data_IF_521511748666
#
_entry.id   IF_521511748666
#
_cell.length_a   1.000
_cell.length_b   1.000
_cell.length_c   1.000
_cell.angle_alpha   90.00
_cell.angle_beta   90.00
_cell.angle_gamma   90.00
#
_symmetry.space_group_name_H-M   'P 1'
#
loop_
_entity.id
_entity.type
_entity.pdbx_description
1 polymer ?
#
# COMPACT_ATOMS: atom_id res chain seq x y z
N UNK A 1 -32.86 -22.45 24.56
CA UNK A 1 -31.32 -22.07 24.83
C UNK A 1 -30.60 -21.85 23.43
N UNK A 2 -31.39 -22.50 22.61
CA UNK A 2 -30.89 -22.28 20.74
C UNK A 2 -29.99 -21.46 19.94
N UNK A 3 -30.46 -20.25 20.34
CA UNK A 3 -30.16 -18.82 19.92
C UNK A 3 -28.78 -18.15 19.90
N UNK A 4 -28.17 -18.35 20.99
CA UNK A 4 -26.96 -17.69 21.56
C UNK A 4 -25.97 -18.60 20.64
N UNK A 5 -25.62 -19.51 20.17
CA UNK A 5 -24.93 -20.55 20.11
C UNK A 5 -24.35 -19.73 18.31
N UNK A 6 -25.64 -19.65 17.79
CA UNK A 6 -25.77 -19.37 16.60
C UNK A 6 -25.64 -17.73 16.22
N UNK A 7 -25.52 -17.10 16.53
CA UNK A 7 -25.02 -15.58 17.14
C UNK A 7 -23.79 -15.64 17.28
N UNK A 8 -22.96 -16.12 17.75
CA UNK A 8 -21.41 -16.39 18.33
C UNK A 8 -20.67 -16.84 16.81
N UNK A 9 -21.03 -17.96 16.32
CA UNK A 9 -20.84 -18.33 15.23
C UNK A 9 -20.79 -17.83 14.04
N UNK A 10 -21.54 -16.75 13.68
CA UNK A 10 -21.82 -15.88 12.81
C UNK A 10 -20.76 -14.60 13.12
N UNK A 11 -20.44 -13.88 14.26
CA UNK A 11 -19.67 -13.18 14.71
C UNK A 11 -18.10 -13.46 14.97
N UNK A 12 -17.96 -14.77 14.91
CA UNK A 12 -16.83 -14.94 14.59
C UNK A 12 -16.51 -15.26 13.26
N UNK A 13 -17.45 -15.86 12.29
CA UNK A 13 -17.05 -16.04 10.99
C UNK A 13 -16.82 -14.54 10.40
N UNK A 14 -17.30 -13.54 10.96
CA UNK A 14 -17.78 -12.27 10.27
C UNK A 14 -15.95 -11.60 10.44
N UNK A 15 -15.50 -11.40 12.00
CA UNK A 15 -14.35 -11.46 12.54
C UNK A 15 -13.24 -12.47 11.67
N UNK A 16 -12.96 -13.58 11.26
CA UNK A 16 -12.36 -14.07 10.69
C UNK A 16 -11.75 -13.92 8.98
N UNK A 17 -13.32 -13.69 8.54
CA UNK A 17 -13.28 -12.75 7.33
C UNK A 17 -12.68 -11.58 7.27
N UNK A 18 -13.12 -10.67 7.86
CA UNK A 18 -12.53 -9.24 7.89
C UNK A 18 -11.08 -9.43 8.47
N UNK A 19 -10.92 -9.98 9.27
CA UNK A 19 -9.18 -10.39 9.40
C UNK A 19 -8.50 -10.45 8.20
N UNK A 20 -8.97 -11.70 7.70
CA UNK A 20 -8.17 -12.21 6.52
C UNK A 20 -8.41 -11.34 5.01
N UNK A 21 -9.17 -10.96 5.38
CA UNK A 21 -9.41 -9.32 4.04
C UNK A 21 -8.79 -8.18 4.14
N UNK A 22 -8.30 -7.77 5.58
CA UNK A 22 -7.10 -6.60 6.13
C UNK A 22 -6.11 -6.97 5.79
N UNK A 23 -5.90 -8.13 6.50
CA UNK A 23 -4.30 -8.76 5.88
C UNK A 23 -3.41 -9.18 4.25
N UNK A 24 -4.77 -9.48 3.60
CA UNK A 24 -4.84 -9.81 2.17
C UNK A 24 -4.43 -8.59 1.39
N UNK A 25 -5.98 -7.43 1.15
CA UNK A 25 -5.53 -5.83 1.68
C UNK A 25 -4.01 -5.41 1.87
N UNK A 26 -3.74 -5.65 3.15
CA UNK A 26 -1.94 -4.95 3.72
C UNK A 26 -0.81 -5.66 2.64
N UNK A 27 -1.13 -7.19 2.40
CA UNK A 27 -0.07 -8.03 1.46
C UNK A 27 -0.09 -6.97 -0.06
N UNK A 28 -1.16 -6.85 -0.29
CA UNK A 28 -1.56 -6.75 -1.92
C UNK A 28 -0.90 -5.20 -1.64
N UNK A 29 -1.02 -4.37 -0.84
CA UNK A 29 -0.69 -2.79 -1.00
C UNK A 29 1.13 -3.39 -0.34
N UNK A 30 1.62 -3.43 0.39
CA UNK A 30 3.18 -3.97 -0.14
C UNK A 30 3.35 -4.33 -1.10
N UNK A 31 2.89 -5.16 -1.72
CA UNK A 31 3.61 -6.33 -3.37
C UNK A 31 3.60 -5.49 -3.98
N UNK A 32 2.40 -4.40 -4.36
CA UNK A 32 2.65 -3.44 -5.42
C UNK A 32 3.62 -2.16 -5.16
N UNK A 33 3.43 -1.74 -3.96
CA UNK A 33 4.60 -0.72 -3.53
C UNK A 33 5.95 -1.16 -3.66
N UNK A 34 6.71 -2.58 -3.61
CA UNK A 34 7.68 -2.96 -4.53
C UNK A 34 7.75 -3.12 -5.62
N UNK A 35 6.68 -3.60 -6.63
CA UNK A 35 6.58 -3.59 -8.09
C UNK A 35 6.96 -2.34 -8.87
N UNK A 36 6.20 -1.17 -7.88
CA UNK A 36 6.21 0.36 -8.55
C UNK A 36 7.82 0.70 -8.18
N UNK A 37 8.33 -0.17 -7.24
CA UNK A 37 9.81 0.28 -6.79
C UNK A 37 10.75 -0.09 -8.03
N UNK A 38 10.35 -1.64 -8.41
CA UNK A 38 11.06 -2.43 -9.35
C UNK A 38 11.18 -2.21 -10.40
N UNK A 39 9.72 -1.43 -10.80
CA UNK A 39 9.88 -0.60 -11.96
C UNK A 39 10.29 0.49 -12.21
N UNK A 40 10.94 1.63 -11.62
CA UNK A 40 12.10 2.54 -11.68
C UNK A 40 11.02 3.84 -11.59
N UNK A 41 9.44 3.49 -10.90
CA UNK A 41 9.14 4.47 -10.63
C UNK A 41 9.00 5.45 -9.50
N UNK A 42 9.21 6.41 -9.28
CA UNK A 42 9.51 7.58 -8.49
C UNK A 42 8.37 8.33 -8.02
N UNK A 43 7.69 8.62 -6.62
CA UNK A 43 7.32 9.43 -6.37
C UNK A 43 7.15 10.74 -5.86
N UNK A 44 6.97 11.85 -6.20
CA UNK A 44 6.82 12.70 -5.55
C UNK A 44 5.53 14.18 -5.25
N UNK A 45 5.48 14.57 -4.55
CA UNK A 45 4.85 15.86 -4.17
C UNK A 45 4.97 17.11 -4.83
N UNK A 46 3.97 17.75 -5.77
CA UNK A 46 4.33 18.86 -6.35
C UNK A 46 3.88 20.41 -5.24
N UNK A 47 5.22 20.69 -5.26
CA UNK A 47 4.86 21.88 -3.72
C UNK A 47 5.12 23.37 -4.36
N UNK A 48 5.25 24.07 -5.91
CA UNK A 48 4.86 24.82 -6.40
C UNK A 48 4.04 25.04 -7.78
N UNK A 49 3.63 26.05 -8.13
CA UNK A 49 2.75 26.05 -9.09
C UNK A 49 2.92 26.62 -10.43
N UNK A 50 4.44 26.23 -10.52
CA UNK A 50 5.13 26.33 -12.02
C UNK A 50 4.54 25.68 -12.76
N UNK A 51 3.65 24.70 -12.84
CA UNK A 51 3.13 24.01 -13.54
C UNK A 51 1.26 23.53 -13.54
N UNK A 52 0.65 24.67 -12.88
CA UNK A 52 -0.61 24.97 -12.95
C UNK A 52 -1.05 25.03 -14.35
N UNK A 53 -2.31 24.84 -14.57
CA UNK A 53 -3.38 23.76 -13.95
C UNK A 53 -2.62 22.30 -14.33
N UNK A 54 -1.68 21.84 -15.09
CA UNK A 54 -1.82 20.93 -15.80
C UNK A 54 -1.41 19.68 -14.19
N UNK A 55 -0.26 20.08 -13.37
CA UNK A 55 0.45 19.69 -12.22
C UNK A 55 0.00 20.75 -10.77
N UNK A 56 -1.69 20.49 -10.32
CA UNK A 56 -1.75 21.24 -9.00
C UNK A 56 -0.79 21.24 -7.93
N UNK A 57 -0.51 22.54 -7.00
CA UNK A 57 -0.24 21.84 -5.83
C UNK A 57 -0.52 21.14 -5.00
N UNK A 58 0.24 20.50 -4.50
CA UNK A 58 -0.20 19.73 -3.70
C UNK A 58 -1.23 18.02 -4.27
N UNK A 59 -0.34 17.86 -5.62
CA UNK A 59 -0.41 16.49 -6.23
C UNK A 59 0.68 15.93 -6.43
N UNK A 60 0.26 14.40 -6.20
CA UNK A 60 1.27 13.19 -5.73
C UNK A 60 1.62 13.29 -7.91
N UNK A 61 2.79 13.22 -7.90
CA UNK A 61 3.15 12.66 -9.62
C UNK A 61 4.19 11.50 -9.07
N UNK A 62 3.89 10.56 -10.37
CA UNK A 62 4.54 9.00 -10.84
C UNK A 62 5.87 9.82 -11.77
N UNK A 63 6.84 9.72 -11.59
CA UNK A 63 8.43 9.80 -12.17
C UNK A 63 9.03 8.47 -13.04
N UNK A 64 8.67 7.99 -14.17
CA UNK A 64 9.16 6.86 -14.95
C UNK A 64 10.88 7.27 -15.01
N UNK A 65 11.83 6.36 -14.77
CA UNK A 65 12.64 6.66 -14.94
C UNK A 65 12.74 6.24 -17.03
N UNK A 66 13.33 7.09 -17.67
CA UNK A 66 13.47 6.47 -19.12
C UNK A 66 14.92 7.19 -19.68
N UNK A 67 15.28 6.70 -21.13
CA UNK A 67 16.35 7.32 -21.47
C UNK A 67 16.06 8.43 -21.95
N UNK A 68 17.40 9.69 -21.77
CA UNK A 68 16.89 10.68 -21.94
C UNK A 68 16.49 11.33 -23.76
N UNK A 69 17.43 9.99 -24.48
CA UNK A 69 16.96 10.14 -25.74
C UNK A 69 15.65 9.74 -26.62
N UNK A 70 14.45 9.26 -25.80
CA UNK A 70 12.91 8.82 -25.41
C UNK A 70 12.62 9.97 -25.04
N UNK A 71 12.59 11.43 -24.67
CA UNK A 71 11.86 12.41 -23.99
C UNK A 71 11.94 13.19 -25.28
N UNK A 72 10.54 14.03 -25.20
CA UNK A 72 10.24 14.29 -26.70
C UNK A 72 9.41 15.66 -26.06
N UNK A 73 9.81 16.36 -27.44
CA UNK A 73 8.96 18.18 -26.72
C UNK A 73 7.47 18.04 -26.69
N UNK A 74 7.19 18.53 -25.10
CA UNK A 74 6.12 18.21 -24.52
C UNK A 74 5.78 17.24 -23.30
N UNK A 75 6.84 16.50 -23.03
CA UNK A 75 6.84 16.21 -22.01
C UNK A 75 7.18 16.60 -21.11
N UNK A 76 6.94 16.32 -19.69
CA UNK A 76 6.75 16.91 -18.59
C UNK A 76 8.11 16.01 -17.81
N UNK A 77 9.31 16.37 -17.40
CA UNK A 77 10.33 15.68 -17.05
C UNK A 77 10.67 16.45 -15.26
N UNK A 78 10.90 15.30 -14.68
CA UNK A 78 11.73 16.20 -13.15
C UNK A 78 13.21 15.94 -13.40
N UNK A 79 13.48 16.86 -13.10
CA UNK A 79 15.16 16.64 -13.24
C UNK A 79 16.00 17.44 -12.08
N UNK A 80 17.39 17.10 -11.61
CA UNK A 80 17.64 17.96 -10.77
C UNK A 80 18.77 19.08 -11.19
N UNK A 81 18.27 20.40 -10.35
CA UNK A 81 18.98 21.54 -10.42
C UNK A 81 20.41 21.88 -9.77
N UNK A 82 21.22 21.95 -10.49
CA UNK A 82 22.35 21.86 -10.23
C UNK A 82 22.93 21.25 -9.17
N UNK A 83 24.19 21.23 -8.73
CA UNK A 83 24.63 20.10 -7.74
C UNK A 83 23.76 20.00 -6.42
N UNK A 84 22.41 21.12 -6.16
CA UNK A 84 21.83 21.46 -4.75
C UNK A 84 20.60 20.08 -4.37
N UNK A 85 20.73 19.59 -5.06
CA UNK A 85 19.52 18.44 -4.90
C UNK A 85 18.31 18.67 -5.15
N UNK A 86 18.04 20.08 -5.61
CA UNK A 86 16.48 20.58 -5.90
C UNK A 86 15.69 19.95 -6.67
N UNK A 87 14.72 19.21 -6.63
CA UNK A 87 14.09 18.70 -7.90
C UNK A 87 12.69 19.60 -8.50
N UNK A 88 13.48 20.00 -9.99
CA UNK A 88 12.47 20.69 -10.65
C UNK A 88 11.47 19.72 -11.28
N UNK A 89 10.35 20.45 -11.70
CA UNK A 89 9.22 19.63 -12.83
C UNK A 89 8.83 20.58 -13.64
N UNK A 90 9.12 20.58 -14.92
CA UNK A 90 8.94 21.59 -16.18
C UNK A 90 9.01 20.60 -17.44
N UNK A 91 8.39 21.48 -18.35
CA UNK A 91 7.99 20.50 -19.66
C UNK A 91 8.87 21.12 -20.65
N UNK A 92 9.40 19.98 -21.55
CA UNK A 92 10.30 20.41 -22.40
C UNK A 92 9.89 20.93 -23.98
N UNK A 93 10.61 22.34 -23.65
CA UNK A 93 9.91 22.91 -25.01
C UNK A 93 10.94 22.87 -26.45
N UNK A 94 12.04 22.41 -25.98
CA UNK A 94 13.27 22.15 -27.17
C UNK A 94 14.66 21.05 -26.51
N UNK A 95 14.82 20.26 -27.40
CA UNK A 95 15.48 19.52 -27.08
C UNK A 95 17.32 19.66 -27.96
N UNK A 96 18.33 19.80 -27.59
CA UNK A 96 19.83 19.75 -28.36
C UNK A 96 20.40 18.80 -27.93
N UNK A 97 20.09 17.81 -29.00
CA UNK A 97 20.53 16.63 -28.97
C UNK A 97 22.35 16.48 -29.02
N UNK A 98 22.58 17.50 -29.49
CA UNK A 98 24.73 17.47 -30.23
C UNK A 98 25.03 18.09 -28.55
N UNK A 99 24.34 18.52 -27.85
CA UNK A 99 24.61 19.08 -26.42
C UNK A 99 24.14 17.95 -25.43
N UNK A 100 23.62 17.26 -25.89
CA UNK A 100 22.57 16.35 -24.19
C UNK A 100 22.06 17.52 -23.62
N UNK A 101 21.11 18.21 -24.54
CA UNK A 101 20.00 19.03 -23.13
C UNK A 101 18.88 19.32 -23.87
N UNK A 102 17.80 19.66 -22.81
CA UNK A 102 16.93 20.38 -22.70
C UNK A 102 16.27 21.92 -22.47
N UNK A 103 15.96 22.49 -23.31
CA UNK A 103 15.52 23.77 -22.58
C UNK A 103 14.04 23.81 -22.00
N UNK A 104 13.71 23.69 -20.57
CA UNK A 104 12.67 23.82 -20.06
C UNK A 104 11.89 24.55 -19.74
N UNK A 105 11.04 24.69 -19.19
CA UNK A 105 9.38 25.81 -19.06
C UNK A 105 8.25 25.50 -18.05
N UNK A 106 8.61 25.70 -17.14
CA UNK A 106 6.53 25.49 -16.13
C UNK A 106 5.48 26.05 -16.90
N UNK A 107 4.62 25.40 -16.91
CA UNK A 107 3.46 25.72 -17.31
C UNK A 107 2.59 26.76 -17.30
N UNK A 108 2.34 27.41 -15.83
CA UNK A 108 2.48 28.91 -15.91
C UNK A 108 3.36 30.08 -15.87
N UNK A 109 4.50 29.36 -16.40
CA UNK A 109 5.67 30.84 -16.52
C UNK A 109 5.56 31.18 -18.01
N UNK A 110 6.11 32.32 -17.92
CA UNK A 110 6.17 33.24 -19.34
C UNK A 110 7.29 33.16 -19.76
N UNK A 111 8.09 32.55 -19.46
CA UNK A 111 9.29 32.26 -20.56
C UNK A 111 9.80 31.28 -19.76
N UNK A 112 10.84 30.88 -21.15
CA UNK A 112 11.79 29.22 -20.80
C UNK A 112 12.74 29.65 -19.25
N UNK A 113 12.90 28.87 -18.78
CA UNK A 113 13.86 28.74 -17.69
C UNK A 113 15.31 28.87 -18.28
N UNK A 114 15.78 29.78 -17.68
CA UNK A 114 17.44 30.49 -17.88
C UNK A 114 18.55 29.68 -18.32
N UNK A 115 18.68 28.35 -17.41
CA UNK A 115 19.15 27.08 -18.23
C UNK A 115 19.34 25.74 -18.79
N UNK A 116 19.92 25.77 -19.33
CA UNK A 116 19.46 24.00 -20.17
C UNK A 116 19.84 23.13 -18.98
N UNK A 117 18.95 21.81 -19.09
CA UNK A 117 18.86 20.63 -18.22
C UNK A 117 19.60 19.60 -19.46
N UNK A 118 21.06 19.40 -18.65
CA UNK A 118 21.92 18.23 -19.31
C UNK A 118 20.86 16.81 -19.56
N UNK A 119 20.97 15.65 -20.17
CA UNK A 119 20.43 14.70 -19.53
C UNK A 119 20.72 13.60 -18.65
N UNK A 120 21.96 13.91 -18.20
CA UNK A 120 22.40 13.24 -17.09
C UNK A 120 21.75 13.76 -15.51
N UNK A 121 21.07 14.65 -15.89
CA UNK A 121 20.39 15.58 -14.06
C UNK A 121 18.69 15.24 -14.38
N UNK A 122 18.87 14.41 -15.34
CA UNK A 122 16.85 14.29 -15.51
C UNK A 122 16.84 12.57 -15.04
N UNK A 123 16.16 12.93 -14.01
CA UNK A 123 15.04 11.84 -13.34
C UNK A 123 14.75 10.91 -14.03
N UNK A 124 13.49 11.34 -14.44
CA UNK A 124 12.71 10.66 -15.73
C UNK A 124 11.35 11.60 -15.88
N UNK A 125 10.38 10.93 -17.26
CA UNK A 125 8.98 11.50 -17.01
C UNK A 125 7.94 11.51 -15.97
N UNK A 126 7.16 12.42 -16.12
CA UNK A 126 5.79 12.40 -15.52
C UNK A 126 4.80 11.16 -16.34
N UNK A 127 4.40 10.31 -15.79
CA UNK A 127 3.83 9.29 -16.23
C UNK A 127 2.38 9.54 -15.76
N UNK A 128 1.90 9.86 -14.61
CA UNK A 128 0.60 9.76 -13.39
C UNK A 128 0.68 11.16 -12.52
N UNK A 129 -0.89 11.76 -12.85
CA UNK A 129 -0.59 13.16 -11.41
C UNK A 129 -1.61 12.87 -11.02
N UNK A 130 -2.31 12.58 -9.62
CA UNK A 130 -3.03 12.29 -8.90
C UNK A 130 -3.29 13.86 -7.72
N UNK A 131 -3.71 15.08 -7.94
CA UNK A 131 -4.43 16.10 -7.02
C UNK A 131 -4.85 15.79 -5.95
N UNK A 132 -4.26 16.16 -4.85
CA UNK A 132 -4.32 16.25 -3.51
C UNK A 132 -3.85 15.11 -2.82
N UNK A 133 -3.24 13.75 -3.09
CA UNK A 133 -2.33 12.97 -2.93
C UNK A 133 -1.22 13.89 -2.26
N UNK A 134 -0.42 14.81 -2.75
CA UNK A 134 0.99 15.57 -2.46
C UNK A 134 1.01 15.36 -0.69
N UNK A 135 0.19 15.82 -0.14
CA UNK A 135 0.34 16.16 1.19
C UNK A 135 0.54 14.73 2.05
N UNK A 136 -0.40 13.98 1.93
CA UNK A 136 -0.37 12.52 3.05
C UNK A 136 0.58 12.10 2.02
N UNK A 137 1.25 11.68 0.79
CA UNK A 137 2.73 11.28 0.61
C UNK A 137 3.96 12.14 1.27
N UNK A 138 4.01 13.15 1.08
CA UNK A 138 5.00 13.91 2.24
C UNK A 138 4.87 13.64 3.61
N UNK A 139 3.84 13.34 3.99
CA UNK A 139 3.86 13.00 5.24
C UNK A 139 4.49 11.19 5.92
N UNK A 140 3.95 10.50 4.99
CA UNK A 140 4.31 9.42 5.03
C UNK A 140 5.97 9.03 4.59
N UNK A 141 6.43 10.14 3.58
CA UNK A 141 7.79 9.76 2.91
C UNK A 141 8.78 10.77 3.59
N UNK A 142 8.53 11.41 4.86
CA UNK A 142 9.56 12.09 5.31
C UNK A 142 9.91 11.27 5.99
N UNK A 143 11.66 12.07 5.84
CA UNK A 143 12.18 11.02 7.12
C UNK A 143 12.09 10.71 8.77
N UNK A 144 11.74 11.78 9.11
CA UNK A 144 11.41 12.25 10.35
C UNK A 144 10.21 11.65 10.67
N UNK A 145 9.42 11.30 9.89
CA UNK A 145 7.95 9.94 9.94
C UNK A 145 8.28 8.42 9.65
N UNK A 146 9.43 8.06 9.65
CA UNK A 146 9.84 6.98 8.64
C UNK A 146 9.61 6.30 9.63
N UNK A 147 10.06 6.20 10.77
CA UNK A 147 10.43 5.25 11.95
C UNK A 147 8.61 5.12 12.31
N UNK A 148 7.81 5.94 12.72
CA UNK A 148 6.94 6.20 13.05
C UNK A 148 5.81 5.39 12.00
N UNK A 149 5.87 5.72 10.37
CA UNK A 149 5.23 5.16 9.93
C UNK A 149 5.36 3.55 9.84
N UNK A 150 6.88 3.01 9.61
CA UNK A 150 6.88 1.53 10.01
C UNK A 150 6.72 1.05 11.35
N UNK A 151 6.67 2.02 12.68
CA UNK A 151 6.21 0.91 13.29
C UNK A 151 4.17 1.03 13.58
N UNK A 152 3.63 1.83 12.81
CA UNK A 152 2.24 1.95 13.09
C UNK A 152 1.99 0.86 12.13
N UNK A 153 2.75 0.22 10.85
CA UNK A 153 2.51 -0.62 9.99
C UNK A 153 2.60 -2.27 10.74
N UNK A 154 3.64 -2.48 11.31
CA UNK A 154 4.55 -3.36 11.79
C UNK A 154 2.75 -3.96 13.42
N UNK A 155 2.73 -2.58 13.98
CA UNK A 155 1.55 -2.77 14.93
C UNK A 155 0.44 -3.33 14.27
N UNK A 156 0.14 -2.77 13.42
CA UNK A 156 -1.03 -3.19 12.83
C UNK A 156 -1.13 -4.67 12.07
N UNK A 157 -0.42 -4.94 11.44
CA UNK A 157 0.29 -6.41 11.47
C UNK A 157 0.32 -7.61 12.16
N UNK A 158 0.90 -7.01 13.25
CA UNK A 158 0.82 -8.09 14.72
C UNK A 158 0.04 -8.05 15.73
N UNK A 159 -0.65 -6.97 15.46
CA UNK A 159 -2.64 -6.45 15.71
C UNK A 159 -3.32 -7.84 15.43
N UNK A 160 -2.98 -7.87 13.68
CA UNK A 160 -3.80 -8.95 13.16
C UNK A 160 -3.65 -10.05 13.20
N UNK A 161 -2.48 -10.42 13.54
CA UNK A 161 -1.89 -11.50 13.71
C UNK A 161 -2.64 -12.09 15.11
N UNK A 162 -2.62 -11.21 16.08
CA UNK A 162 -2.79 -11.40 17.21
C UNK A 162 -4.49 -11.69 17.51
N UNK A 163 -4.66 -11.57 16.69
CA UNK A 163 -6.75 -11.04 16.17
C UNK A 163 -6.72 -12.98 15.84
N UNK A 164 -6.23 -13.25 14.82
CA UNK A 164 -6.07 -14.42 13.97
C UNK A 164 -6.01 -15.58 15.07
N UNK A 165 -4.86 -15.18 15.90
CA UNK A 165 -4.37 -16.82 17.07
C UNK A 165 -5.79 -16.50 18.42
N UNK A 166 -6.45 -15.28 18.51
CA UNK A 166 -7.01 -14.99 19.79
C UNK A 166 -8.37 -15.99 19.34
N UNK A 167 -8.72 -15.52 18.23
CA UNK A 167 -9.86 -16.56 17.57
C UNK A 167 -10.10 -18.11 17.24
N UNK A 168 -8.84 -18.60 16.52
CA UNK A 168 -8.17 -20.06 16.74
C UNK A 168 -8.36 -20.11 17.85
N UNK A 169 -7.81 -20.04 19.00
CA UNK A 169 -7.88 -20.84 20.25
C UNK A 169 -8.94 -20.74 20.77
N UNK A 170 -10.32 -19.82 20.59
CA UNK A 170 -11.28 -20.32 20.95
C UNK A 170 -12.03 -21.06 20.27
N UNK A 171 -11.92 -21.10 18.96
CA UNK A 171 -12.47 -22.09 18.29
C UNK A 171 -12.16 -23.52 18.76
N UNK A 172 -10.75 -23.06 18.78
CA UNK A 172 -10.07 -25.19 19.52
C UNK A 172 -10.11 -25.45 20.55
N UNK A 173 -10.70 -24.82 21.63
CA UNK A 173 -11.16 -24.79 22.98
C UNK A 173 -13.01 -25.35 23.27
N UNK A 174 -13.74 -24.82 21.80
CA UNK A 174 -14.87 -25.07 21.94
C UNK A 174 -15.25 -26.38 21.53
N UNK A 175 -14.33 -26.59 20.58
CA UNK A 175 -13.85 -28.18 19.59
C UNK A 175 -14.48 -29.25 20.79
N UNK A 176 -12.99 -28.87 21.72
CA UNK A 176 -12.26 -29.98 22.86
C UNK A 176 -13.54 -29.94 24.00
N UNK A 177 -14.33 -28.94 24.11
CA UNK A 177 -15.34 -29.05 25.17
C UNK A 177 -16.64 -30.11 24.48
N UNK A 178 -16.78 -29.68 23.21
CA UNK A 178 -17.97 -30.57 22.88
C UNK A 178 -17.39 -31.79 22.41
N UNK A 179 -16.50 -32.25 21.94
CA UNK A 179 -16.03 -33.80 22.00
C UNK A 179 -15.93 -34.47 23.42
N UNK A 180 -15.76 -33.75 24.80
CA UNK A 180 -15.87 -34.60 25.80
C UNK A 180 -17.26 -34.71 26.31
N UNK A 181 -18.06 -33.58 25.96
CA UNK A 181 -19.37 -34.00 26.15
C UNK A 181 -20.04 -35.04 25.53
N UNK A 182 -19.51 -35.23 24.08
CA UNK A 182 -20.35 -35.87 23.57
C UNK A 182 -19.95 -37.54 23.92
N UNK A 183 -18.71 -38.01 24.19
CA UNK A 183 -18.04 -38.70 25.05
C UNK A 183 -18.27 -39.26 26.23
N UNK A 184 -18.64 -38.73 26.66
CA UNK A 184 -19.62 -38.39 28.00
C UNK A 184 -20.54 -38.95 28.29
N UNK A 185 -21.77 -38.62 27.09
CA UNK A 185 -23.07 -39.20 27.12
C UNK A 185 -23.41 -40.46 26.35
N UNK A 186 -21.91 -40.62 25.18
CA UNK A 186 -21.66 -42.20 25.21
C UNK A 186 -21.54 -43.06 25.88
N UNK A 187 -20.89 -42.76 27.33
CA UNK A 187 -20.66 -43.65 27.77
C UNK A 187 -21.86 -44.04 29.20
N UNK A 188 -22.64 -42.70 28.94
CA UNK A 188 -23.95 -42.88 30.26
C UNK A 188 -24.71 -43.81 29.54
N UNK A 189 -25.16 -43.59 28.32
CA UNK A 189 -26.06 -44.31 27.60
C UNK A 189 -25.56 -45.73 27.25
N UNK A 190 -24.08 -46.13 27.30
CA UNK A 190 -23.94 -47.62 27.13
C UNK A 190 -23.76 -48.16 28.37
N UNK A 191 -23.98 -47.83 29.69
CA UNK A 191 -23.98 -47.93 31.20
C UNK A 191 -25.42 -48.00 31.23
N UNK A 192 -25.89 -47.76 30.75
CA UNK A 192 -28.06 -47.28 31.22
C UNK A 192 -28.51 -48.69 30.16
N UNK A 193 -27.70 -49.43 29.34
CA UNK A 193 -28.48 -50.58 28.08
C UNK A 193 -28.37 -51.38 29.08
N UNK A 194 -30.26 -52.29 28.84
CA UNK A 194 -30.22 -52.98 29.53
C UNK A 194 -29.72 -54.77 29.75
N UNK A 195 -28.79 -55.13 30.25
CA UNK A 195 -28.59 -56.31 29.79
C UNK A 195 -29.15 -57.19 29.92
N UNK A 196 -29.80 -57.69 29.19
CA UNK A 196 -30.95 -58.31 28.91
C UNK A 196 -30.23 -59.72 27.88
N UNK A 197 -29.34 -60.37 28.15
CA UNK A 197 -29.17 -61.67 27.58
C UNK A 197 -28.80 -62.73 28.84
N UNK A 198 -29.81 -63.60 29.28
CA UNK A 198 -29.62 -64.52 30.02
C UNK A 198 -30.25 -65.38 31.11
N UNK A 199 -32.13 -65.89 29.94
CA UNK A 199 -32.69 -66.66 30.42
C UNK A 199 -32.90 -67.60 29.97
N UNK A 200 -32.20 -68.82 29.31
CA UNK A 200 -32.79 -69.67 28.91
C UNK A 200 -32.00 -71.21 29.33
#
# INVERSE_FOLDING_TARGET
>A
MRSSSKSKNILNTIGNFLSTFITAVIAFVAIAFVLIRLMGWNMFSVDSSSMTPKLPVNSLITVQKIDPQEIKVGDIVTYILNNNNILVTHRVVEIDSAKQTFTTKGDANESNDSAPVHWGNVVGKVVFCVPGLGTPLRIITAEENRIAVISVIVGLFLLSLFWDILIKNKSKKEEDKQSGTDIQADNITEKLAPQNSGLQ
#
